data_IF_210262936744
#
_entry.id   IF_210262936744
#
_cell.length_a   1.000
_cell.length_b   1.000
_cell.length_c   1.000
_cell.angle_alpha   90.00
_cell.angle_beta   90.00
_cell.angle_gamma   90.00
#
_symmetry.space_group_name_H-M   'P 1'
#
loop_
_entity.id
_entity.type
_entity.pdbx_description
1 polymer ?
#
# COMPACT_ATOMS: atom_id res chain seq x y z
N UNK A 1 -17.95 54.25 15.20
CA UNK A 1 -18.26 52.39 15.12
C UNK A 1 -17.73 52.09 14.05
N UNK A 2 -17.01 52.48 12.85
CA UNK A 2 -16.66 52.29 12.22
C UNK A 2 -14.68 51.32 12.44
N UNK A 3 -14.34 51.49 14.06
CA UNK A 3 -13.06 51.13 14.28
C UNK A 3 -13.16 49.62 15.20
N UNK A 4 -14.20 49.68 15.52
CA UNK A 4 -15.00 48.52 16.31
C UNK A 4 -15.56 47.62 14.94
N UNK A 5 -16.35 47.83 14.31
CA UNK A 5 -16.40 47.10 12.98
C UNK A 5 -15.43 46.24 12.31
N UNK A 6 -14.22 47.22 12.33
CA UNK A 6 -13.15 46.82 11.37
C UNK A 6 -12.28 45.43 12.49
N UNK A 7 -12.52 45.82 13.45
CA UNK A 7 -12.04 44.90 14.32
C UNK A 7 -12.46 43.65 14.32
N UNK A 8 -13.96 43.42 13.89
CA UNK A 8 -14.73 42.44 14.24
C UNK A 8 -14.89 41.81 12.96
N UNK A 9 -14.91 42.38 12.00
CA UNK A 9 -14.38 41.72 10.61
C UNK A 9 -13.26 41.36 10.17
N UNK A 10 -11.92 42.03 10.68
CA UNK A 10 -10.43 40.54 11.30
C UNK A 10 -10.73 39.84 11.83
N UNK A 11 -11.56 39.71 12.90
CA UNK A 11 -11.74 38.96 13.98
C UNK A 11 -12.19 37.53 12.91
N UNK A 12 -13.32 38.05 12.35
CA UNK A 12 -14.77 37.01 11.81
C UNK A 12 -13.62 36.09 10.11
N UNK A 13 -12.93 37.15 9.57
CA UNK A 13 -11.97 36.70 8.16
C UNK A 13 -10.89 35.48 8.47
N UNK A 14 -11.00 34.12 7.96
CA UNK A 14 -10.11 33.00 8.54
C UNK A 14 -10.11 32.58 7.14
N UNK A 15 -10.46 32.75 5.98
CA UNK A 15 -9.90 32.00 4.57
C UNK A 15 -9.84 33.10 3.86
N UNK A 16 -10.58 34.47 3.94
CA UNK A 16 -10.77 35.80 2.98
C UNK A 16 -11.60 35.67 2.07
N UNK A 17 -12.55 34.03 2.41
CA UNK A 17 -13.57 34.11 1.42
C UNK A 17 -14.97 34.32 2.07
N UNK A 18 -15.77 35.40 1.69
CA UNK A 18 -17.05 35.52 2.92
C UNK A 18 -17.93 34.24 2.69
N UNK A 19 -17.70 33.27 1.81
CA UNK A 19 -18.86 32.15 1.73
C UNK A 19 -17.88 30.94 2.76
N UNK A 20 -17.48 30.93 2.03
CA UNK A 20 -16.66 29.52 3.40
C UNK A 20 -16.21 30.12 4.79
N UNK A 21 -15.99 31.68 4.85
CA UNK A 21 -16.03 32.07 6.50
C UNK A 21 -17.34 32.00 7.07
N UNK A 22 -18.42 32.37 6.56
CA UNK A 22 -19.71 32.26 7.16
C UNK A 22 -20.23 30.98 7.10
N UNK A 23 -20.10 30.09 6.03
CA UNK A 23 -20.38 28.44 6.64
C UNK A 23 -19.57 28.09 7.47
N UNK A 24 -18.12 28.21 8.09
CA UNK A 24 -17.18 27.77 8.96
C UNK A 24 -17.97 28.59 10.12
N UNK A 25 -18.18 29.70 10.44
CA UNK A 25 -18.81 30.08 11.67
C UNK A 25 -20.38 29.65 12.06
N UNK A 26 -21.03 29.33 11.33
CA UNK A 26 -22.45 28.67 11.69
C UNK A 26 -22.04 27.10 11.82
N UNK A 27 -21.30 26.35 11.19
CA UNK A 27 -20.86 25.44 12.17
C UNK A 27 -19.87 25.81 13.65
N UNK A 28 -19.32 26.17 13.57
CA UNK A 28 -18.60 26.62 14.78
C UNK A 28 -19.31 27.02 15.97
N UNK A 29 -20.37 27.54 15.40
CA UNK A 29 -21.87 28.05 16.52
C UNK A 29 -22.40 27.00 16.56
N UNK A 30 -23.30 26.10 15.89
CA UNK A 30 -23.80 25.08 16.05
C UNK A 30 -22.89 23.58 17.56
N UNK A 31 -21.25 23.68 17.02
CA UNK A 31 -20.57 23.07 17.73
C UNK A 31 -20.66 23.70 19.21
N UNK A 32 -20.42 24.94 19.29
CA UNK A 32 -20.35 25.54 20.60
C UNK A 32 -21.46 25.84 21.39
N UNK A 33 -22.35 25.53 20.73
CA UNK A 33 -24.04 25.64 21.12
C UNK A 33 -24.13 24.16 21.81
N UNK A 34 -23.68 23.16 21.23
CA UNK A 34 -23.99 22.17 21.39
C UNK A 34 -23.11 21.92 23.01
N UNK A 35 -21.76 21.91 22.70
CA UNK A 35 -21.15 22.18 23.94
C UNK A 35 -21.58 22.89 25.23
N UNK A 36 -21.64 23.90 24.89
CA UNK A 36 -22.07 24.63 26.11
C UNK A 36 -23.10 24.91 26.97
N UNK A 37 -24.30 24.28 26.19
CA UNK A 37 -25.30 23.41 26.79
C UNK A 37 -24.95 22.18 27.68
N UNK A 38 -24.25 21.50 26.76
CA UNK A 38 -23.55 20.58 27.61
C UNK A 38 -22.61 20.37 28.74
N UNK A 39 -21.62 21.15 28.86
CA UNK A 39 -20.77 21.16 29.87
C UNK A 39 -21.28 22.13 30.71
N UNK A 40 -21.80 23.00 30.82
CA UNK A 40 -22.97 23.90 31.43
C UNK A 40 -23.97 22.85 32.34
N UNK A 41 -23.86 22.00 31.75
CA UNK A 41 -25.26 21.16 32.80
C UNK A 41 -24.75 20.09 33.57
N UNK A 42 -23.47 19.65 33.25
CA UNK A 42 -22.56 18.29 33.85
C UNK A 42 -21.51 19.02 35.05
N UNK A 43 -21.22 20.83 34.84
CA UNK A 43 -20.63 21.89 36.10
C UNK A 43 -21.76 21.72 37.27
N UNK A 44 -22.88 22.01 36.72
CA UNK A 44 -24.13 22.37 37.59
C UNK A 44 -24.48 21.05 38.63
N UNK A 45 -24.57 20.00 37.91
CA UNK A 45 -24.79 18.69 38.48
C UNK A 45 -23.31 18.49 39.51
N UNK A 46 -22.40 19.11 39.09
CA UNK A 46 -20.87 18.31 39.45
C UNK A 46 -20.98 19.32 41.01
N UNK A 47 -21.35 20.43 40.99
CA UNK A 47 -21.16 21.86 42.48
C UNK A 47 -22.44 21.02 43.47
N UNK A 48 -23.43 20.23 42.38
CA UNK A 48 -24.99 20.21 43.62
C UNK A 48 -25.35 20.85 44.13
N UNK A 49 -25.45 22.70 43.62
CA UNK A 49 -25.96 23.64 43.65
C UNK A 49 -26.93 23.82 42.78
N UNK A 50 -27.86 23.01 43.71
CA UNK A 50 -29.60 22.49 42.51
C UNK A 50 -29.91 23.59 43.76
N UNK A 51 -30.39 24.81 43.48
CA UNK A 51 -31.83 26.07 43.89
C UNK A 51 -32.45 26.08 42.89
N UNK A 52 -33.74 25.83 43.03
CA UNK A 52 -35.12 26.18 42.28
C UNK A 52 -35.68 27.42 41.67
N UNK A 53 -35.39 28.37 42.25
CA UNK A 53 -35.43 29.92 41.83
C UNK A 53 -33.93 30.46 41.61
N UNK A 54 -32.80 30.05 41.41
CA UNK A 54 -31.78 30.44 41.23
C UNK A 54 -31.53 30.11 39.64
N UNK A 55 -32.58 29.03 38.98
CA UNK A 55 -32.21 27.84 37.71
C UNK A 55 -32.66 29.06 36.53
N UNK A 56 -33.45 29.74 36.66
CA UNK A 56 -33.63 30.53 34.65
C UNK A 56 -32.87 31.19 34.67
N UNK A 57 -32.37 32.16 35.45
CA UNK A 57 -31.96 33.41 34.41
C UNK A 57 -30.09 33.13 34.47
N UNK A 58 -29.67 32.99 35.76
CA UNK A 58 -28.11 32.47 36.08
C UNK A 58 -27.69 31.59 35.25
N UNK A 59 -28.55 30.82 34.61
CA UNK A 59 -27.93 29.74 33.96
C UNK A 59 -27.37 30.32 32.32
N UNK A 60 -28.64 30.87 32.11
CA UNK A 60 -28.60 31.76 30.57
C UNK A 60 -27.11 32.53 30.47
N UNK A 61 -27.05 33.75 30.97
CA UNK A 61 -25.77 33.94 31.43
C UNK A 61 -24.71 33.52 31.33
N UNK A 62 -24.46 32.23 32.20
CA UNK A 62 -23.59 31.09 32.13
C UNK A 62 -23.09 30.82 30.95
N UNK A 63 -24.16 30.40 30.20
CA UNK A 63 -24.20 29.54 29.08
C UNK A 63 -23.93 30.45 27.77
N UNK A 64 -24.28 31.92 28.15
CA UNK A 64 -24.04 32.58 26.97
C UNK A 64 -22.52 33.19 26.67
N UNK A 65 -21.63 33.18 28.40
CA UNK A 65 -20.15 33.37 28.39
C UNK A 65 -19.16 32.40 28.13
N UNK A 66 -20.09 31.56 28.07
CA UNK A 66 -19.31 29.60 27.67
C UNK A 66 -19.38 29.99 25.99
N UNK A 67 -20.60 29.88 25.82
CA UNK A 67 -20.07 29.95 24.28
C UNK A 67 -19.59 30.81 23.45
N UNK A 68 -19.57 32.38 23.89
CA UNK A 68 -18.88 32.82 23.51
C UNK A 68 -17.42 32.57 23.92
N UNK A 69 -17.22 31.81 24.88
CA UNK A 69 -15.36 31.66 25.15
C UNK A 69 -15.43 30.14 24.30
N UNK A 70 -15.99 29.52 23.82
CA UNK A 70 -15.72 28.20 23.14
C UNK A 70 -15.84 28.71 21.47
N UNK A 71 -16.31 29.43 21.38
CA UNK A 71 -16.55 30.07 19.90
C UNK A 71 -15.70 30.60 19.42
N UNK A 72 -14.94 31.80 20.44
CA UNK A 72 -13.35 32.66 19.89
C UNK A 72 -12.51 31.75 19.67
N UNK A 73 -12.35 30.94 21.02
CA UNK A 73 -11.45 29.64 20.85
C UNK A 73 -11.54 28.73 19.83
N UNK A 74 -12.56 28.37 19.23
CA UNK A 74 -12.61 27.39 17.94
C UNK A 74 -12.50 28.10 16.81
N UNK A 75 -12.63 29.66 16.84
CA UNK A 75 -11.96 30.30 15.66
C UNK A 75 -10.46 30.87 15.59
N UNK A 76 -9.91 31.03 16.43
CA UNK A 76 -8.61 30.80 16.66
C UNK A 76 -8.02 29.44 16.49
N UNK A 77 -8.57 28.68 16.49
CA UNK A 77 -8.14 26.96 15.98
C UNK A 77 -8.20 26.68 14.70
N UNK A 78 -9.09 27.38 14.35
CA UNK A 78 -9.47 27.64 12.74
C UNK A 78 -8.26 28.37 11.72
N UNK A 79 -8.37 29.57 12.21
CA UNK A 79 -7.18 30.48 11.43
C UNK A 79 -5.96 29.62 11.84
N UNK A 80 -5.35 29.11 12.94
CA UNK A 80 -4.56 28.24 13.51
C UNK A 80 -4.49 27.23 12.42
N UNK A 81 -5.47 26.47 12.16
CA UNK A 81 -5.65 25.14 11.19
C UNK A 81 -4.89 25.70 9.96
N UNK A 82 -5.99 27.11 9.50
CA UNK A 82 -5.44 27.52 7.91
C UNK A 82 -3.95 28.15 7.71
N UNK A 83 -3.60 28.65 9.22
CA UNK A 83 -2.17 28.81 8.78
C UNK A 83 -1.09 27.64 8.84
N UNK A 84 -1.65 27.03 9.66
CA UNK A 84 -1.06 25.28 9.59
C UNK A 84 -0.86 24.74 7.83
N UNK A 85 -1.78 24.98 7.27
CA UNK A 85 -2.13 24.32 5.86
C UNK A 85 -1.46 25.35 5.14
N UNK A 86 -1.55 26.67 5.33
CA UNK A 86 -0.64 27.72 4.49
C UNK A 86 0.99 27.58 4.58
N UNK A 87 1.75 26.98 5.60
CA UNK A 87 3.11 26.02 5.56
C UNK A 87 2.88 25.21 4.44
N UNK A 88 3.47 25.29 2.87
CA UNK A 88 3.57 24.44 2.22
C UNK A 88 4.69 22.97 2.73
N UNK A 89 4.82 23.26 3.88
CA UNK A 89 6.01 22.21 4.64
C UNK A 89 5.49 20.77 4.08
N UNK A 90 4.24 20.54 3.95
CA UNK A 90 2.74 19.09 3.94
C UNK A 90 3.47 18.90 2.57
N UNK A 91 3.29 20.15 1.78
CA UNK A 91 4.18 19.32 0.32
C UNK A 91 5.12 18.69 -0.16
N UNK A 92 6.41 19.89 0.59
CA UNK A 92 7.08 18.96 1.23
C UNK A 92 7.42 17.46 1.46
N UNK A 93 6.87 17.32 2.75
CA UNK A 93 6.50 16.09 3.05
C UNK A 93 5.98 15.01 2.26
N UNK A 94 4.85 15.02 1.24
CA UNK A 94 4.29 14.71 0.58
C UNK A 94 5.76 14.53 -1.05
N UNK A 95 6.04 15.28 -1.49
CA UNK A 95 6.88 15.00 -2.24
C UNK A 95 7.85 14.31 -2.06
N UNK A 96 8.44 14.19 -0.87
CA UNK A 96 9.46 13.16 -0.46
C UNK A 96 9.05 12.46 0.05
N UNK A 97 8.12 11.64 0.93
CA UNK A 97 7.46 10.32 0.25
C UNK A 97 7.27 9.70 -1.00
N UNK A 98 6.80 10.31 -2.13
CA UNK A 98 6.62 10.28 -3.33
C UNK A 98 8.03 9.83 -3.98
N UNK A 99 8.96 10.68 -3.57
CA UNK A 99 10.33 10.45 -4.05
C UNK A 99 10.87 9.26 -3.13
N UNK A 100 10.73 8.68 -1.96
CA UNK A 100 10.59 7.49 -1.64
C UNK A 100 10.39 6.39 -2.32
N UNK A 101 9.16 6.26 -2.41
CA UNK A 101 8.31 5.77 -2.95
C UNK A 101 8.53 4.76 -4.74
N UNK A 102 8.95 6.15 -5.28
CA UNK A 102 9.83 6.15 -6.28
C UNK A 102 11.09 5.29 -6.59
N UNK A 103 12.11 5.57 -5.36
CA UNK A 103 13.33 4.90 -5.21
C UNK A 103 13.18 3.41 -4.94
N UNK A 104 12.23 3.07 -3.90
CA UNK A 104 12.35 1.53 -3.96
C UNK A 104 11.48 0.91 -4.24
N UNK A 105 10.55 1.42 -5.48
CA UNK A 105 9.94 0.82 -6.76
C UNK A 105 10.55 0.56 -7.99
N UNK A 106 11.74 2.01 -8.32
CA UNK A 106 13.17 1.72 -9.03
C UNK A 106 14.18 0.08 -8.42
N UNK A 107 14.38 0.10 -7.29
CA UNK A 107 15.15 -0.79 -6.65
C UNK A 107 14.26 -1.76 -6.81
N UNK A 108 12.85 -1.94 -6.42
CA UNK A 108 12.55 -3.22 -6.45
C UNK A 108 12.46 -3.55 -8.13
N UNK A 109 11.88 -2.91 -9.04
CA UNK A 109 12.07 -3.17 -10.06
C UNK A 109 13.35 -3.59 -10.99
N UNK A 110 14.45 -2.89 -10.35
CA UNK A 110 16.18 -3.56 -10.74
C UNK A 110 16.57 -5.04 -10.20
N UNK A 111 15.75 -5.01 -8.84
CA UNK A 111 15.85 -6.59 -8.32
C UNK A 111 15.14 -7.65 -9.00
N UNK A 112 14.19 -7.34 -9.25
CA UNK A 112 13.19 -8.31 -10.15
C UNK A 112 13.72 -8.64 -11.60
N UNK A 113 14.46 -7.50 -12.34
CA UNK A 113 15.08 -8.17 -13.75
C UNK A 113 16.11 -8.45 -13.53
N UNK A 114 17.07 -8.17 -12.57
CA UNK A 114 18.13 -9.45 -11.99
C UNK A 114 17.84 -10.82 -11.33
N UNK A 115 16.67 -11.22 -10.91
CA UNK A 115 16.29 -12.51 -10.60
C UNK A 115 15.86 -13.33 -11.81
N UNK A 116 14.94 -12.50 -12.86
CA UNK A 116 14.92 -13.08 -13.87
C UNK A 116 15.70 -13.35 -14.69
N UNK A 117 16.91 -12.72 -15.24
CA UNK A 117 18.27 -13.19 -16.01
C UNK A 117 18.84 -14.28 -15.12
N UNK A 118 19.05 -14.26 -13.87
CA UNK A 118 19.61 -15.48 -13.13
C UNK A 118 18.91 -16.56 -13.45
N UNK A 119 17.61 -16.74 -13.36
CA UNK A 119 16.95 -18.07 -13.82
C UNK A 119 16.73 -18.60 -15.25
N UNK A 120 16.62 -17.51 -15.96
CA UNK A 120 17.14 -17.52 -17.65
C UNK A 120 18.38 -18.28 -17.96
N UNK A 121 19.44 -18.03 -17.50
CA UNK A 121 20.75 -18.13 -17.48
C UNK A 121 21.34 -19.70 -16.89
N UNK A 122 20.07 -19.50 -15.42
CA UNK A 122 20.50 -21.23 -15.37
C UNK A 122 19.82 -22.28 -15.82
N UNK A 123 18.32 -22.16 -16.21
CA UNK A 123 17.72 -23.09 -16.93
C UNK A 123 18.43 -23.00 -18.79
N UNK A 124 19.48 -22.84 -18.99
CA UNK A 124 20.34 -22.34 -20.34
C UNK A 124 21.56 -23.63 -19.88
N UNK A 125 21.90 -23.36 -18.54
CA UNK A 125 22.67 -24.44 -18.47
C UNK A 125 22.61 -25.71 -18.17
N UNK A 126 21.28 -25.73 -17.64
CA UNK A 126 20.82 -27.45 -17.17
C UNK A 126 20.53 -27.60 -18.50
N UNK A 127 19.72 -27.15 -20.03
CA UNK A 127 19.46 -27.40 -21.30
C UNK A 127 20.49 -28.11 -22.26
N UNK A 128 21.83 -27.22 -21.61
CA UNK A 128 22.98 -27.66 -22.15
C UNK A 128 23.83 -29.23 -21.59
N UNK A 129 23.61 -29.31 -20.39
CA UNK A 129 24.00 -30.34 -19.63
C UNK A 129 23.48 -31.63 -19.96
N UNK A 130 21.83 -31.45 -20.20
CA UNK A 130 21.17 -32.84 -20.59
C UNK A 130 21.30 -33.26 -22.17
N UNK A 131 21.73 -32.10 -22.78
CA UNK A 131 21.95 -32.76 -24.55
C UNK A 131 23.36 -33.29 -24.22
N UNK A 132 24.35 -32.63 -23.72
CA UNK A 132 25.69 -33.40 -23.30
C UNK A 132 25.48 -35.10 -22.88
N UNK A 133 24.14 -35.03 -22.18
CA UNK A 133 24.39 -36.22 -21.62
C UNK A 133 23.89 -37.24 -22.74
N UNK A 134 22.69 -36.66 -23.28
CA UNK A 134 22.05 -37.32 -24.69
C UNK A 134 22.86 -37.82 -25.61
N UNK A 135 23.99 -36.89 -25.88
CA UNK A 135 24.63 -37.17 -27.00
C UNK A 135 25.81 -38.03 -26.60
N UNK A 136 26.47 -38.11 -25.38
CA UNK A 136 27.47 -39.18 -24.70
C UNK A 136 26.62 -40.37 -24.61
N UNK A 137 24.99 -40.91 -24.46
CA UNK A 137 24.75 -42.10 -24.58
C UNK A 137 24.54 -42.53 -25.91
N UNK A 138 24.11 -41.79 -26.77
CA UNK A 138 23.95 -41.76 -28.12
C UNK A 138 25.37 -42.14 -28.98
N UNK A 139 26.46 -41.72 -28.39
CA UNK A 139 28.10 -42.18 -28.90
C UNK A 139 28.95 -43.30 -28.37
N UNK A 140 28.48 -43.86 -27.26
CA UNK A 140 29.09 -44.97 -26.87
C UNK A 140 28.95 -46.36 -27.19
N UNK A 141 27.68 -46.47 -27.99
CA UNK A 141 27.35 -48.08 -28.80
C UNK A 141 28.06 -47.88 -29.94
N UNK A 142 29.14 -48.21 -30.42
CA UNK A 142 29.60 -48.90 -31.60
C UNK A 142 28.93 -50.20 -32.18
N UNK A 143 28.03 -50.63 -31.86
CA UNK A 143 27.54 -51.88 -32.19
C UNK A 143 26.18 -51.03 -32.51
N UNK A 144 25.93 -52.01 -34.20
CA UNK A 144 24.82 -51.59 -35.04
C UNK A 144 24.17 -52.96 -35.06
N UNK A 145 22.69 -52.83 -35.16
CA UNK A 145 21.70 -53.59 -35.27
C UNK A 145 21.74 -54.43 -36.73
N UNK A 146 21.98 -56.02 -36.67
CA UNK A 146 22.01 -57.28 -37.86
C UNK A 146 20.89 -57.05 -38.65
N UNK A 147 19.76 -56.77 -38.12
CA UNK A 147 18.52 -56.67 -38.46
C UNK A 147 17.86 -55.68 -39.82
N UNK A 148 18.54 -53.99 -38.94
CA UNK A 148 18.48 -53.41 -40.11
C UNK A 148 19.54 -51.95 -40.20
N UNK A 149 20.22 -52.30 -39.34
CA UNK A 149 21.35 -51.57 -39.77
C UNK A 149 21.94 -50.69 -39.04
N UNK A 150 20.66 -50.17 -37.60
CA UNK A 150 20.52 -48.70 -37.16
C UNK A 150 21.56 -49.28 -35.77
N UNK A 151 22.32 -48.33 -35.10
CA UNK A 151 22.91 -48.40 -33.37
C UNK A 151 21.76 -48.90 -32.48
N UNK A 152 22.48 -49.19 -31.63
CA UNK A 152 22.38 -50.17 -30.56
C UNK A 152 22.38 -48.89 -29.12
N UNK A 153 21.38 -48.36 -28.56
CA UNK A 153 21.11 -47.50 -27.79
C UNK A 153 21.09 -48.37 -26.72
N UNK A 154 21.73 -47.82 -25.62
CA UNK A 154 21.57 -48.64 -24.24
C UNK A 154 20.15 -48.07 -23.60
N UNK A 155 19.37 -49.48 -23.06
CA UNK A 155 17.56 -48.67 -22.74
C UNK A 155 17.46 -49.52 -21.38
N UNK A 156 17.20 -48.55 -20.60
CA UNK A 156 16.87 -49.38 -18.88
C UNK A 156 15.64 -50.14 -18.70
N UNK A 157 15.70 -51.29 -18.45
CA UNK A 157 13.99 -51.90 -18.11
C UNK A 157 14.45 -52.81 -16.72
N UNK A 158 12.98 -53.33 -16.59
CA UNK A 158 12.94 -54.38 -15.10
C UNK A 158 13.98 -55.16 -14.65
N UNK A 159 14.58 -55.64 -15.87
CA UNK A 159 15.42 -56.95 -15.69
C UNK A 159 16.98 -56.23 -15.64
N UNK A 160 17.08 -54.89 -15.35
CA UNK A 160 18.30 -54.38 -15.85
C UNK A 160 18.74 -53.64 -17.34
N UNK A 161 20.14 -53.29 -17.48
CA UNK A 161 20.23 -52.63 -18.86
C UNK A 161 20.48 -53.39 -20.09
N UNK A 162 19.78 -52.89 -21.00
CA UNK A 162 19.82 -53.60 -22.16
C UNK A 162 20.03 -52.74 -23.18
N UNK A 163 20.84 -53.87 -24.81
CA UNK A 163 20.87 -52.94 -25.68
C UNK A 163 19.71 -53.27 -26.66
N UNK A 164 19.20 -52.20 -26.98
CA UNK A 164 18.12 -51.70 -28.21
C UNK A 164 17.82 -51.20 -29.50
N UNK A 165 17.27 -51.91 -30.44
CA UNK A 165 17.61 -50.95 -31.45
C UNK A 165 16.62 -49.37 -31.61
N UNK A 166 17.63 -48.18 -32.14
CA UNK A 166 17.34 -47.01 -31.70
C UNK A 166 16.21 -46.83 -32.72
N UNK A 167 15.61 -47.38 -34.07
CA UNK A 167 14.58 -47.92 -34.98
C UNK A 167 13.63 -48.32 -34.57
N UNK A 168 13.58 -48.56 -33.22
CA UNK A 168 12.55 -49.67 -32.57
C UNK A 168 10.92 -49.10 -33.16
N UNK A 169 11.06 -47.32 -32.68
CA UNK A 169 9.99 -46.45 -32.89
C UNK A 169 9.80 -45.64 -34.22
N UNK A 170 10.27 -46.27 -35.14
CA UNK A 170 10.87 -45.23 -36.16
C UNK A 170 10.39 -46.49 -37.34
N UNK A 171 10.88 -47.85 -37.22
CA UNK A 171 10.93 -48.71 -38.54
C UNK A 171 10.45 -50.65 -37.57
N UNK A 172 10.12 -49.70 -36.38
CA UNK A 172 9.10 -51.05 -35.71
C UNK A 172 10.06 -52.13 -35.38
N UNK A 173 11.42 -52.13 -35.82
CA UNK A 173 12.64 -53.68 -34.83
C UNK A 173 12.85 -53.60 -33.86
N UNK A 174 12.32 -54.87 -33.52
CA UNK A 174 12.00 -55.49 -32.13
C UNK A 174 13.47 -56.03 -31.45
N UNK A 175 14.91 -56.00 -32.13
CA UNK A 175 16.19 -56.37 -31.81
C UNK A 175 16.78 -56.05 -30.46
N UNK A 176 16.81 -56.85 -29.57
CA UNK A 176 17.38 -56.38 -28.22
C UNK A 176 18.64 -57.52 -28.19
N UNK A 177 19.65 -57.13 -27.24
CA UNK A 177 20.68 -57.35 -26.83
C UNK A 177 21.04 -57.15 -25.83
N UNK A 178 21.78 -58.62 -24.66
CA UNK A 178 21.90 -58.32 -23.38
C UNK A 178 23.31 -57.44 -23.19
N UNK A 179 22.91 -56.24 -22.27
CA UNK A 179 24.42 -55.45 -21.95
C UNK A 179 25.65 -56.17 -21.54
N UNK A 180 26.60 -55.84 -21.95
CA UNK A 180 27.41 -56.93 -21.41
C UNK A 180 28.27 -56.21 -20.48
#
# INVERSE_FOLDING_TARGET
MEKLFNIITNFVEITGNEIVDNILLCFVGIISFSIAFGIVGIIFDAFGIYDSDLMSDCHWFIRLIVFLSLSTILIELLKFITWLFSFQWWIYLIAVIVIIGIIVLIYYLKHKISINKVNQQQTELMNLSDNEKQNKITETTKDFCPRCGAKLIKRHGPYGNFYGCENFSKTGCKYTRKFK
#
